data_IF_791718225562
#
_entry.id   IF_791718225562
#
_cell.length_a   1.000
_cell.length_b   1.000
_cell.length_c   1.000
_cell.angle_alpha   90.00
_cell.angle_beta   90.00
_cell.angle_gamma   90.00
#
_symmetry.space_group_name_H-M   'P 1'
#
loop_
_entity.id
_entity.type
_entity.pdbx_description
1 polymer ?
#
# COMPACT_ATOMS: atom_id res chain seq x y z
N UNK A 1 -1.61 21.78 -39.02
CA UNK A 1 -2.67 23.96 -38.84
C UNK A 1 -2.89 23.59 -37.53
N UNK A 2 -3.00 24.89 -36.86
CA UNK A 2 -3.00 24.97 -35.51
C UNK A 2 -5.15 25.22 -35.66
N UNK A 3 -5.52 24.47 -35.12
CA UNK A 3 -7.27 24.62 -34.89
C UNK A 3 -7.73 25.34 -33.92
N UNK A 4 -8.61 26.28 -33.82
CA UNK A 4 -9.14 27.54 -32.74
C UNK A 4 -10.34 26.39 -32.48
N UNK A 5 -10.59 26.40 -31.16
CA UNK A 5 -12.19 26.06 -30.97
C UNK A 5 -12.93 26.97 -30.20
N UNK A 6 -13.91 27.12 -30.73
CA UNK A 6 -14.84 28.18 -30.22
C UNK A 6 -15.61 27.78 -29.22
N UNK A 7 -15.43 28.57 -28.18
CA UNK A 7 -15.63 27.92 -26.83
C UNK A 7 -17.39 28.47 -26.57
N UNK A 8 -18.25 27.57 -27.22
CA UNK A 8 -19.66 27.12 -26.46
C UNK A 8 -20.01 26.43 -25.31
N UNK A 9 -20.93 27.04 -24.85
CA UNK A 9 -21.52 26.00 -23.25
C UNK A 9 -21.85 24.81 -23.82
N UNK A 10 -21.46 23.75 -23.64
CA UNK A 10 -21.74 22.64 -23.43
C UNK A 10 -22.68 22.39 -22.27
N UNK A 11 -23.99 22.26 -22.68
CA UNK A 11 -25.04 21.70 -21.78
C UNK A 11 -24.52 20.20 -21.39
N UNK A 12 -24.38 19.41 -22.24
CA UNK A 12 -24.23 17.74 -21.69
C UNK A 12 -23.00 17.49 -21.59
N UNK A 13 -22.41 18.26 -20.22
CA UNK A 13 -20.53 17.72 -19.59
C UNK A 13 -21.51 16.37 -19.30
N UNK A 14 -20.70 14.85 -19.58
CA UNK A 14 -20.95 14.19 -18.68
C UNK A 14 -20.97 13.69 -17.95
N UNK A 15 -21.84 13.77 -17.11
CA UNK A 15 -22.11 14.31 -15.86
C UNK A 15 -21.92 12.66 -14.54
N UNK A 16 -20.71 13.20 -14.21
CA UNK A 16 -19.91 12.09 -13.57
C UNK A 16 -20.57 12.02 -12.09
N UNK A 17 -21.11 10.52 -12.29
CA UNK A 17 -21.65 10.70 -10.59
C UNK A 17 -20.61 10.24 -9.65
N UNK A 18 -20.93 11.85 -8.91
CA UNK A 18 -20.24 11.82 -7.79
C UNK A 18 -20.22 10.49 -6.63
N UNK A 19 -20.03 9.42 -6.85
CA UNK A 19 -20.40 8.68 -5.51
C UNK A 19 -19.93 9.05 -4.24
N UNK A 20 -18.82 9.71 -4.16
CA UNK A 20 -18.94 10.21 -2.71
C UNK A 20 -19.78 11.26 -2.03
N UNK A 21 -20.07 12.31 -3.17
CA UNK A 21 -20.95 13.17 -3.10
C UNK A 21 -22.50 12.44 -2.74
N UNK A 22 -22.79 11.45 -3.27
CA UNK A 22 -24.45 10.87 -3.08
C UNK A 22 -24.04 9.92 -1.41
N UNK A 23 -22.80 9.37 -0.89
CA UNK A 23 -22.31 8.94 0.29
C UNK A 23 -22.64 10.04 1.31
N UNK A 24 -22.03 11.23 1.22
CA UNK A 24 -22.13 12.29 2.11
C UNK A 24 -23.69 13.07 2.04
N UNK A 25 -24.36 12.72 0.97
CA UNK A 25 -25.79 13.35 1.25
C UNK A 25 -26.65 11.85 2.07
N UNK A 26 -26.17 10.66 1.74
CA UNK A 26 -27.20 9.82 2.29
C UNK A 26 -26.82 9.44 3.43
N UNK A 27 -25.56 9.91 3.86
CA UNK A 27 -25.01 9.45 5.42
C UNK A 27 -24.56 10.90 5.96
N UNK A 28 -25.05 11.59 6.00
CA UNK A 28 -24.36 13.33 6.69
C UNK A 28 -23.60 12.95 7.68
N UNK A 29 -23.44 12.06 8.31
CA UNK A 29 -22.23 11.50 9.63
C UNK A 29 -21.07 11.76 8.76
N UNK A 30 -20.74 11.00 7.76
CA UNK A 30 -19.64 11.10 6.70
C UNK A 30 -18.49 12.71 6.85
N UNK A 31 -19.45 13.39 7.15
CA UNK A 31 -19.19 14.79 6.88
C UNK A 31 -18.43 15.40 8.37
N UNK A 32 -18.82 14.80 9.42
CA UNK A 32 -17.59 14.93 10.65
C UNK A 32 -16.92 14.33 10.84
N UNK A 33 -16.49 12.98 9.86
CA UNK A 33 -15.14 12.14 9.96
C UNK A 33 -14.63 12.76 9.42
N UNK A 34 -14.03 14.33 9.68
CA UNK A 34 -12.82 15.12 9.42
C UNK A 34 -11.84 14.84 10.60
N UNK A 35 -10.42 14.19 10.37
CA UNK A 35 -9.45 14.75 11.11
C UNK A 35 -9.13 15.79 11.57
N UNK A 36 -9.65 16.62 10.84
CA UNK A 36 -9.26 18.20 10.64
C UNK A 36 -8.04 18.44 10.46
N UNK A 37 -7.40 20.10 11.47
CA UNK A 37 -6.43 20.49 11.01
C UNK A 37 -5.26 19.98 11.61
N UNK A 38 -4.22 19.29 10.62
CA UNK A 38 -2.72 19.15 11.38
C UNK A 38 -1.94 19.78 12.46
N UNK A 39 -2.38 21.34 12.41
CA UNK A 39 -1.66 22.24 13.01
C UNK A 39 -2.47 22.39 15.01
N UNK A 40 -3.32 21.38 14.67
CA UNK A 40 -3.70 21.47 16.50
C UNK A 40 -3.01 20.28 16.83
N UNK A 41 -1.99 19.62 16.56
CA UNK A 41 -1.14 19.00 16.93
C UNK A 41 0.20 19.72 17.04
N UNK A 42 0.83 19.58 18.23
CA UNK A 42 2.41 20.25 18.27
C UNK A 42 3.13 19.03 18.16
N UNK A 43 3.62 19.31 16.12
CA UNK A 43 4.38 18.69 15.49
C UNK A 43 6.02 18.02 16.52
N UNK A 44 6.67 19.27 17.03
CA UNK A 44 7.98 19.85 17.35
C UNK A 44 7.85 18.64 19.04
N UNK A 45 6.87 18.49 19.53
CA UNK A 45 6.63 17.98 20.94
C UNK A 45 7.12 16.43 20.75
N UNK A 46 6.44 15.84 19.45
CA UNK A 46 6.53 14.31 18.77
C UNK A 46 7.76 14.08 18.69
N UNK A 47 8.81 14.81 18.33
CA UNK A 47 9.94 14.26 17.39
C UNK A 47 11.17 13.57 18.62
N UNK A 48 10.80 12.17 18.35
CA UNK A 48 11.82 11.34 19.57
C UNK A 48 13.33 11.99 19.11
N UNK A 49 13.68 11.68 17.61
CA UNK A 49 14.99 11.88 17.09
C UNK A 49 15.40 12.62 16.15
N UNK A 50 16.10 14.22 16.31
CA UNK A 50 16.77 14.57 15.06
C UNK A 50 17.87 14.82 14.97
N UNK A 51 17.78 14.10 13.60
CA UNK A 51 19.49 13.94 13.05
C UNK A 51 19.46 13.97 11.45
N UNK A 52 20.69 13.02 11.10
CA UNK A 52 21.07 13.20 9.45
C UNK A 52 20.66 11.75 9.06
N UNK A 53 19.45 11.95 8.29
CA UNK A 53 18.92 10.39 8.15
C UNK A 53 19.76 9.50 7.37
N UNK A 54 20.48 8.54 7.75
CA UNK A 54 21.12 7.02 6.91
C UNK A 54 20.15 6.27 6.32
N UNK A 55 19.28 5.87 5.58
CA UNK A 55 19.11 4.68 5.02
C UNK A 55 19.42 3.27 5.11
N UNK A 56 20.25 2.98 4.29
CA UNK A 56 21.07 1.80 4.71
C UNK A 56 21.44 1.48 5.78
N UNK A 57 21.69 2.29 6.73
CA UNK A 57 21.94 2.25 8.47
C UNK A 57 21.50 2.50 9.32
N UNK A 58 19.62 1.92 8.82
CA UNK A 58 18.40 2.34 9.73
C UNK A 58 17.47 1.22 9.12
N UNK A 59 17.82 0.60 8.11
CA UNK A 59 16.90 -0.59 7.70
C UNK A 59 17.01 -1.68 9.00
N UNK A 60 15.70 -2.13 9.55
CA UNK A 60 14.69 -2.68 10.41
C UNK A 60 13.85 -3.52 9.71
N UNK A 61 13.39 -4.74 10.40
CA UNK A 61 12.22 -5.36 9.94
C UNK A 61 10.55 -4.35 10.31
N UNK A 62 10.45 -4.26 9.43
CA UNK A 62 8.86 -3.50 8.76
C UNK A 62 7.89 -4.99 9.33
N UNK A 63 7.69 -5.69 8.86
CA UNK A 63 6.38 -6.51 8.86
C UNK A 63 7.07 -8.21 8.64
N UNK A 64 6.55 -9.04 9.13
CA UNK A 64 6.29 -10.66 9.36
C UNK A 64 4.88 -10.86 9.10
N UNK A 65 4.47 -11.88 7.83
CA UNK A 65 2.96 -12.18 8.22
C UNK A 65 3.17 -13.66 7.22
N UNK A 66 1.77 -14.27 7.51
CA UNK A 66 1.95 -15.48 6.70
C UNK A 66 1.13 -15.55 5.48
N UNK A 67 1.58 -16.08 4.70
CA UNK A 67 0.99 -16.15 3.39
C UNK A 67 0.53 -17.71 2.52
N UNK A 68 0.00 -17.35 1.87
CA UNK A 68 -0.60 -18.96 0.85
C UNK A 68 -0.48 -18.20 -0.57
N UNK A 69 0.14 -19.49 -1.35
CA UNK A 69 0.41 -18.84 -2.88
C UNK A 69 0.23 -20.01 -3.87
N UNK A 70 -0.55 -19.80 -4.89
CA UNK A 70 -0.83 -20.67 -5.49
C UNK A 70 0.02 -21.00 -7.08
N UNK A 71 0.70 -22.38 -7.23
CA UNK A 71 1.57 -22.74 -8.14
C UNK A 71 0.19 -23.28 -9.35
N UNK A 72 0.52 -23.57 -10.25
CA UNK A 72 -0.13 -24.11 -11.50
C UNK A 72 -0.72 -25.45 -11.25
N UNK A 73 -0.30 -26.16 -9.89
CA UNK A 73 -1.17 -27.42 -9.75
C UNK A 73 -0.99 -27.86 -8.47
N UNK A 74 -0.71 -26.81 -7.24
CA UNK A 74 0.12 -26.79 -6.11
C UNK A 74 -0.24 -25.51 -5.53
N UNK A 75 -0.88 -25.60 -3.95
CA UNK A 75 -0.38 -24.53 -3.30
C UNK A 75 0.60 -24.67 -1.94
N UNK A 76 1.27 -23.97 -1.98
CA UNK A 76 2.07 -23.63 -0.89
C UNK A 76 2.17 -22.48 0.37
N UNK A 77 2.55 -22.79 1.55
CA UNK A 77 1.82 -22.08 3.10
C UNK A 77 3.76 -21.48 2.94
N UNK A 78 3.27 -20.02 3.74
CA UNK A 78 4.67 -19.66 3.85
C UNK A 78 4.53 -18.36 4.84
N UNK A 79 5.78 -17.73 4.82
CA UNK A 79 6.56 -16.47 5.49
C UNK A 79 6.64 -15.05 4.88
N UNK A 80 6.38 -14.17 4.72
CA UNK A 80 7.35 -12.99 4.46
C UNK A 80 7.15 -11.86 5.32
N UNK A 81 8.78 -11.61 5.10
CA UNK A 81 9.18 -10.71 6.28
C UNK A 81 10.00 -9.80 5.44
N UNK A 82 9.59 -8.35 5.64
CA UNK A 82 9.47 -7.04 4.66
C UNK A 82 10.73 -6.13 5.89
N UNK A 83 11.85 -5.75 5.14
CA UNK A 83 12.90 -5.22 5.93
C UNK A 83 12.83 -3.62 5.05
N UNK A 84 12.69 -2.64 5.89
CA UNK A 84 13.05 -1.55 5.47
C UNK A 84 13.20 -0.19 6.16
N UNK A 85 13.73 1.01 5.77
CA UNK A 85 14.43 1.71 6.89
C UNK A 85 13.08 2.65 6.86
N UNK A 86 12.89 3.78 8.05
CA UNK A 86 11.84 4.45 8.64
C UNK A 86 10.91 5.22 7.68
N UNK A 87 11.70 5.47 6.50
CA UNK A 87 10.91 6.54 5.62
C UNK A 87 10.36 5.54 4.81
N UNK A 88 10.31 4.61 4.47
CA UNK A 88 10.21 3.74 3.41
C UNK A 88 10.88 4.07 2.14
N UNK A 89 12.10 4.59 2.20
CA UNK A 89 12.44 4.83 1.20
C UNK A 89 13.56 3.63 0.44
N UNK A 90 13.75 2.88 1.44
CA UNK A 90 14.83 1.43 0.52
C UNK A 90 14.24 0.76 1.30
N UNK A 91 13.64 -0.72 0.71
CA UNK A 91 12.84 -1.91 1.53
C UNK A 91 13.57 -2.87 0.46
N UNK A 92 13.62 -4.34 1.28
CA UNK A 92 13.30 -5.20 1.01
C UNK A 92 12.83 -6.16 1.14
N UNK A 93 12.24 -7.35 0.57
CA UNK A 93 11.44 -8.81 1.34
C UNK A 93 12.54 -9.87 1.03
N UNK A 94 11.66 -10.84 1.82
CA UNK A 94 12.18 -12.14 1.95
C UNK A 94 10.89 -12.93 2.03
N UNK A 95 10.86 -13.82 1.32
CA UNK A 95 9.65 -14.44 1.29
C UNK A 95 10.17 -15.97 1.00
N UNK A 96 9.57 -17.12 1.87
CA UNK A 96 9.78 -18.28 2.05
C UNK A 96 8.99 -19.32 2.00
N UNK A 97 8.39 -20.40 1.03
CA UNK A 97 7.03 -21.01 1.28
C UNK A 97 7.50 -22.69 1.22
N UNK A 98 6.50 -23.39 1.30
CA UNK A 98 6.86 -24.68 1.47
C UNK A 98 5.34 -25.21 1.02
N UNK A 99 5.52 -26.33 -0.30
CA UNK A 99 4.30 -27.04 -0.87
C UNK A 99 3.84 -28.10 0.07
N UNK A 100 3.47 -28.47 1.33
CA UNK A 100 2.67 -30.15 1.71
C UNK A 100 1.84 -30.73 0.64
N UNK A 101 2.89 -31.02 -0.26
CA UNK A 101 2.13 -32.27 -1.52
C UNK A 101 3.29 -33.20 -1.77
N UNK A 102 2.91 -34.49 -1.47
CA UNK A 102 3.27 -35.53 -2.56
C UNK A 102 3.84 -35.45 -3.99
N UNK A 103 3.04 -34.61 -4.01
CA UNK A 103 3.55 -34.79 -5.93
C UNK A 103 4.79 -34.29 -5.89
N UNK A 104 5.18 -33.50 -5.50
CA UNK A 104 7.04 -33.14 -5.54
C UNK A 104 7.84 -33.80 -5.17
N UNK A 105 8.50 -33.99 -5.75
CA UNK A 105 10.33 -34.13 -5.40
C UNK A 105 10.28 -33.55 -3.96
N UNK A 106 11.53 -34.02 -2.44
CA UNK A 106 11.67 -33.08 -1.57
C UNK A 106 12.37 -31.79 -1.51
N UNK A 107 13.38 -31.65 -2.99
CA UNK A 107 13.56 -30.56 -3.34
C UNK A 107 13.09 -29.89 -3.66
N UNK A 108 12.21 -30.23 -4.35
CA UNK A 108 11.21 -28.87 -4.97
C UNK A 108 9.72 -28.27 -4.39
N UNK A 109 9.61 -28.73 -2.76
CA UNK A 109 9.11 -28.10 -2.13
C UNK A 109 9.12 -27.24 -1.43
N UNK A 110 10.65 -26.09 -1.19
CA UNK A 110 10.23 -25.25 -0.77
C UNK A 110 10.56 -23.95 -1.93
N UNK A 111 10.40 -23.02 -1.67
CA UNK A 111 10.63 -21.73 -2.86
C UNK A 111 10.69 -20.67 -1.99
N UNK A 112 11.78 -19.74 -2.87
CA UNK A 112 12.08 -18.18 -2.01
C UNK A 112 12.07 -17.56 -2.98
N UNK A 113 11.84 -16.16 -2.18
CA UNK A 113 12.16 -14.92 -3.26
C UNK A 113 12.37 -13.86 -2.35
N UNK A 114 12.89 -13.07 -3.10
CA UNK A 114 13.61 -11.85 -2.67
C UNK A 114 13.56 -10.74 -3.77
#
# INVERSE_FOLDING_TARGET
MPAVIEPEPLEDLSSITLLGYLVKQKHPVVRDWNVGSPTRVELDSLVTYTGRYKSIGSMGLASIFPVVEGYKDYGAVGLRADISDPGFWNSAFLKLSYSPTGALDSNERLHGHL
#
